data_IF_612729193954
#
_entry.id   IF_612729193954
#
_cell.length_a   1.000
_cell.length_b   1.000
_cell.length_c   1.000
_cell.angle_alpha   90.00
_cell.angle_beta   90.00
_cell.angle_gamma   90.00
#
_symmetry.space_group_name_H-M   'P 1'
#
loop_
_entity.id
_entity.type
_entity.pdbx_description
1 polymer ?
#
# COMPACT_ATOMS: atom_id res chain seq x y z
N UNK A 1 -11.15 -3.89 -8.03
CA UNK A 1 -10.68 -2.43 -7.79
C UNK A 1 -9.94 -2.87 -6.64
N UNK A 2 -10.19 -3.83 -5.87
CA UNK A 2 -9.55 -4.52 -4.66
C UNK A 2 -7.99 -5.29 -5.60
N UNK A 3 -8.23 -6.00 -6.44
CA UNK A 3 -7.20 -6.73 -7.17
C UNK A 3 -5.95 -5.23 -7.39
N UNK A 4 -6.49 -4.70 -8.01
CA UNK A 4 -5.76 -3.65 -8.35
C UNK A 4 -4.59 -2.93 -7.51
N UNK A 5 -5.61 -2.74 -6.60
CA UNK A 5 -3.79 -2.21 -5.44
C UNK A 5 -2.82 -3.38 -5.12
N UNK A 6 -3.46 -4.44 -5.31
CA UNK A 6 -2.43 -6.01 -4.65
C UNK A 6 -1.40 -6.05 -5.60
N UNK A 7 -2.12 -5.63 -7.52
CA UNK A 7 -1.53 -5.85 -8.08
C UNK A 7 -0.15 -4.62 -8.46
N UNK A 8 -0.33 -3.28 -7.89
CA UNK A 8 0.61 -2.04 -8.16
C UNK A 8 1.50 -2.46 -6.75
N UNK A 9 1.04 -3.04 -5.83
CA UNK A 9 2.18 -3.27 -4.60
C UNK A 9 2.91 -4.79 -5.10
N UNK A 10 2.41 -5.84 -5.57
CA UNK A 10 2.83 -6.57 -6.09
C UNK A 10 4.30 -6.77 -7.51
N UNK A 11 3.78 -5.75 -8.32
CA UNK A 11 4.74 -5.30 -9.33
C UNK A 11 5.70 -3.97 -8.68
N UNK A 12 5.63 -3.27 -7.69
CA UNK A 12 5.95 -2.51 -6.88
C UNK A 12 6.98 -2.92 -5.99
N UNK A 13 6.68 -4.33 -5.10
CA UNK A 13 7.68 -5.00 -4.75
C UNK A 13 8.87 -5.78 -5.60
N UNK A 14 8.48 -6.26 -6.63
CA UNK A 14 9.16 -7.37 -7.85
C UNK A 14 10.13 -6.52 -8.09
N UNK A 15 9.76 -4.79 -8.36
CA UNK A 15 11.03 -3.83 -8.55
C UNK A 15 11.83 -3.87 -7.67
N UNK A 16 11.52 -3.37 -6.30
CA UNK A 16 12.17 -3.49 -5.67
C UNK A 16 13.27 -3.85 -4.94
N UNK A 17 13.00 -5.54 -5.68
CA UNK A 17 13.83 -6.40 -5.61
C UNK A 17 15.36 -6.95 -6.48
N UNK A 18 14.62 -6.07 -7.53
CA UNK A 18 15.45 -6.13 -8.83
C UNK A 18 16.89 -5.41 -8.92
N UNK A 19 18.29 -5.57 -9.01
CA UNK A 19 19.27 -4.77 -9.00
C UNK A 19 18.99 -3.32 -9.36
N UNK A 20 19.39 -2.13 -8.71
CA UNK A 20 19.38 -1.13 -9.18
C UNK A 20 20.94 -1.10 -10.33
N UNK A 21 21.43 -0.48 -11.10
CA UNK A 21 22.16 -0.13 -11.82
C UNK A 21 22.53 1.68 -11.77
N UNK A 22 23.45 2.05 -11.84
CA UNK A 22 24.08 3.35 -12.18
C UNK A 22 23.69 4.28 -13.47
N UNK A 23 23.91 5.40 -13.56
CA UNK A 23 23.22 6.52 -15.01
C UNK A 23 22.09 6.29 -15.32
N UNK A 24 21.67 6.21 -16.52
CA UNK A 24 20.18 6.09 -17.13
C UNK A 24 19.20 5.33 -16.82
N UNK A 25 19.74 3.70 -15.96
CA UNK A 25 18.88 3.04 -15.23
C UNK A 25 18.48 3.57 -13.83
N UNK A 26 19.76 4.03 -13.19
CA UNK A 26 19.16 4.59 -12.35
C UNK A 26 17.72 5.32 -12.41
N UNK A 27 17.91 6.49 -13.50
CA UNK A 27 16.92 7.49 -13.95
C UNK A 27 15.60 6.81 -14.33
N UNK A 28 15.72 6.05 -15.32
CA UNK A 28 14.67 5.26 -15.13
C UNK A 28 13.80 4.50 -14.27
N UNK A 29 15.02 3.58 -13.20
CA UNK A 29 14.36 2.89 -11.97
C UNK A 29 13.48 4.08 -11.14
N UNK A 30 13.98 5.27 -10.94
CA UNK A 30 13.21 6.38 -10.17
C UNK A 30 12.04 6.48 -10.57
N UNK A 31 11.94 6.35 -11.88
CA UNK A 31 10.76 7.15 -12.71
C UNK A 31 9.48 6.01 -12.64
N UNK A 32 9.72 4.90 -12.76
CA UNK A 32 9.03 4.05 -12.70
C UNK A 32 8.76 3.62 -11.08
N UNK A 33 9.82 3.27 -10.40
CA UNK A 33 8.98 3.57 -8.93
C UNK A 33 8.17 4.95 -8.85
N UNK A 34 8.58 5.66 -8.83
CA UNK A 34 7.19 6.66 -8.82
C UNK A 34 5.86 6.58 -9.71
N UNK A 35 5.83 6.28 -10.58
CA UNK A 35 4.42 5.75 -11.21
C UNK A 35 3.51 4.63 -10.39
N UNK A 36 4.68 3.96 -9.81
CA UNK A 36 4.02 2.43 -9.12
C UNK A 36 3.29 3.39 -7.72
N UNK A 37 4.59 3.93 -7.27
CA UNK A 37 3.98 4.22 -5.74
C UNK A 37 2.80 4.98 -5.80
N UNK A 38 2.39 6.31 -6.98
CA UNK A 38 1.37 6.74 -7.15
C UNK A 38 0.15 5.60 -7.38
N UNK A 39 0.34 4.31 -8.09
CA UNK A 39 -1.06 3.52 -8.47
C UNK A 39 -1.45 2.99 -7.32
N UNK A 40 -0.32 2.54 -6.72
CA UNK A 40 -0.60 2.25 -4.90
C UNK A 40 -1.50 3.28 -4.11
N UNK A 41 -1.01 4.53 -4.29
CA UNK A 41 -1.95 5.61 -3.25
C UNK A 41 -3.12 5.79 -3.95
N UNK A 42 -3.50 5.58 -5.01
CA UNK A 42 -4.70 6.30 -5.68
C UNK A 42 -5.60 4.99 -5.08
N UNK A 43 -5.18 3.48 -5.26
CA UNK A 43 -5.79 2.81 -4.93
C UNK A 43 -6.31 2.47 -3.55
N UNK A 44 -5.34 3.02 -2.29
CA UNK A 44 -5.27 3.25 -1.08
C UNK A 44 -6.66 4.67 -0.67
N UNK A 45 -6.69 5.13 -1.87
CA UNK A 45 -7.26 6.43 -1.12
C UNK A 45 -8.30 5.98 -1.56
N UNK A 46 -9.16 4.82 -3.03
CA UNK A 46 -10.25 4.50 -3.20
C UNK A 46 -10.83 3.91 -2.00
N UNK A 47 -10.04 2.70 -1.47
CA UNK A 47 -10.64 2.04 -0.36
C UNK A 47 -11.14 2.91 0.24
N UNK A 48 -11.08 3.71 0.71
CA UNK A 48 -11.35 4.95 2.21
C UNK A 48 -12.80 5.34 1.59
N UNK A 49 -12.91 5.48 0.42
CA UNK A 49 -14.43 5.55 0.19
C UNK A 49 -15.39 4.54 0.07
N UNK A 50 -14.69 3.84 -0.03
CA UNK A 50 -15.34 2.78 -0.17
C UNK A 50 -15.96 1.87 1.61
N UNK A 51 -14.73 2.31 2.41
CA UNK A 51 -15.13 1.94 3.69
C UNK A 51 -16.40 2.85 4.90
N UNK A 52 -15.57 3.63 3.84
CA UNK A 52 -16.92 5.39 4.72
C UNK A 52 -18.40 5.16 4.34
N UNK A 53 -18.43 4.43 3.41
CA UNK A 53 -20.23 4.26 2.77
C UNK A 53 -20.71 3.16 3.05
N UNK A 54 -20.26 2.24 3.98
CA UNK A 54 -20.87 0.81 4.55
C UNK A 54 -19.39 0.25 5.32
N UNK A 55 -20.71 -0.67 6.20
CA UNK A 55 -20.03 -1.59 7.18
C UNK A 55 -18.98 -1.33 8.50
N UNK A 56 -18.55 -0.45 8.45
CA UNK A 56 -17.58 -0.50 9.50
C UNK A 56 -17.57 0.54 10.81
N UNK A 57 -18.28 1.59 11.03
CA UNK A 57 -18.38 2.39 11.58
C UNK A 57 -17.66 2.17 13.25
N UNK A 58 -18.11 0.90 14.02
CA UNK A 58 -17.69 0.87 14.90
C UNK A 58 -16.24 0.11 15.44
N UNK A 59 -15.64 -0.70 14.19
CA UNK A 59 -14.23 -0.96 14.24
C UNK A 59 -13.17 -0.30 13.67
N UNK A 60 -13.38 0.75 12.47
CA UNK A 60 -13.02 1.48 11.98
C UNK A 60 -11.66 2.28 12.30
N UNK A 61 -12.30 2.85 13.34
CA UNK A 61 -10.74 3.97 13.95
C UNK A 61 -9.28 3.65 13.97
N UNK A 62 -9.25 2.38 14.08
CA UNK A 62 -7.57 2.05 14.28
C UNK A 62 -7.01 1.92 12.60
N UNK A 63 -7.94 1.14 12.13
CA UNK A 63 -7.32 0.83 10.30
C UNK A 63 -7.42 2.34 9.52
N UNK A 64 -8.60 2.85 9.92
CA UNK A 64 -8.23 4.46 9.34
C UNK A 64 -7.18 5.21 9.29
N UNK A 65 -7.30 5.04 11.12
CA UNK A 65 -5.52 5.59 11.16
C UNK A 65 -4.50 5.10 10.61
N UNK A 66 -4.05 3.59 10.90
CA UNK A 66 -3.40 3.19 10.01
C UNK A 66 -2.91 3.32 8.41
N UNK A 67 -3.86 3.38 7.95
CA UNK A 67 -4.12 3.90 6.40
C UNK A 67 -3.64 5.35 6.09
N UNK A 68 -3.89 6.05 7.38
CA UNK A 68 -3.74 7.65 6.80
C UNK A 68 -2.14 7.61 7.56
N UNK A 69 -1.61 7.18 8.00
CA UNK A 69 0.12 6.92 8.82
C UNK A 69 0.14 6.30 7.24
N UNK A 70 -0.28 5.65 6.48
CA UNK A 70 0.80 4.73 5.61
C UNK A 70 0.64 5.17 4.15
N UNK A 71 -0.56 6.01 3.93
CA UNK A 71 -0.61 7.57 3.07
C UNK A 71 0.29 8.61 3.27
N UNK A 72 -0.24 9.31 4.91
CA UNK A 72 1.53 9.70 4.52
C UNK A 72 2.92 9.35 4.13
N UNK A 73 3.27 8.13 4.71
CA UNK A 73 4.85 7.74 4.14
C UNK A 73 4.64 7.80 2.91
N UNK A 74 4.17 7.22 1.90
CA UNK A 74 3.67 7.18 0.71
C UNK A 74 3.95 8.32 0.15
N UNK A 75 3.42 9.22 0.65
CA UNK A 75 3.08 10.68 0.13
C UNK A 75 4.87 11.18 0.56
N UNK A 76 5.60 11.24 1.39
CA UNK A 76 6.78 11.62 2.00
C UNK A 76 7.97 10.98 0.67
N UNK A 77 7.67 9.72 0.34
CA UNK A 77 8.75 8.58 -0.39
C UNK A 77 8.42 9.00 -1.44
N UNK A 78 7.61 9.78 -2.28
CA UNK A 78 7.51 10.20 -3.62
C UNK A 78 8.57 11.34 -3.58
N UNK A 79 8.95 12.12 -3.46
CA UNK A 79 9.63 13.08 -3.55
C UNK A 79 11.30 12.42 -3.23
N UNK A 80 11.48 11.74 -1.99
CA UNK A 80 12.65 11.19 -1.82
C UNK A 80 12.83 9.98 -2.56
N UNK A 81 12.61 9.63 -3.70
CA UNK A 81 12.60 8.09 -4.72
C UNK A 81 13.73 9.42 -5.89
N UNK A 82 13.16 10.47 -5.81
CA UNK A 82 13.66 11.73 -6.99
C UNK A 82 14.75 12.12 -6.45
N UNK A 83 15.10 12.27 -5.45
CA UNK A 83 16.10 13.65 -5.12
C UNK A 83 16.57 12.62 -4.07
N UNK A 84 16.74 11.65 -3.38
CA UNK A 84 17.73 10.78 -2.66
C UNK A 84 19.33 10.45 -3.57
N UNK A 85 20.26 10.99 -2.47
CA UNK A 85 21.37 10.44 -2.70
C UNK A 85 21.93 9.04 -2.45
N UNK A 86 21.35 8.72 -1.39
CA UNK A 86 21.38 6.97 -1.00
C UNK A 86 20.02 6.71 -2.17
N UNK A 87 20.07 5.66 -2.65
CA UNK A 87 18.76 5.11 -3.62
C UNK A 87 18.55 3.49 -2.63
N UNK A 88 19.71 3.29 -2.11
CA UNK A 88 19.84 2.07 -0.95
C UNK A 88 19.16 2.41 0.37
N UNK A 89 19.20 3.17 0.85
CA UNK A 89 17.98 3.73 1.93
C UNK A 89 16.97 3.97 1.24
N UNK A 90 16.32 4.38 0.41
CA UNK A 90 15.07 5.22 -0.17
C UNK A 90 14.85 3.78 -1.05
N UNK A 91 14.79 2.57 -1.29
CA UNK A 91 14.70 1.64 -1.45
C UNK A 91 14.10 0.60 -0.39
N UNK A 92 15.28 0.22 0.60
CA UNK A 92 14.51 -0.25 1.63
C UNK A 92 13.58 0.09 2.69
N UNK A 93 13.64 1.72 2.88
CA UNK A 93 12.30 2.10 3.44
C UNK A 93 11.20 1.88 2.65
N UNK A 94 11.28 2.21 1.16
CA UNK A 94 10.11 1.55 0.24
C UNK A 94 9.43 0.02 0.45
N UNK A 95 10.60 -0.43 0.58
CA UNK A 95 10.36 -2.32 0.99
C UNK A 95 9.39 -2.64 2.71
N UNK A 96 9.89 -1.51 3.67
CA UNK A 96 8.99 -1.49 5.01
C UNK A 96 7.58 -1.36 4.49
N UNK A 97 7.66 -0.20 3.62
CA UNK A 97 5.89 0.81 3.49
C UNK A 97 5.27 -0.40 2.55
N UNK A 98 5.61 -1.19 1.85
CA UNK A 98 5.24 -2.22 1.36
C UNK A 98 4.74 -3.59 1.63
N UNK A 99 5.42 -3.45 2.39
CA UNK A 99 5.08 -4.33 3.12
C UNK A 99 4.15 -4.58 4.72
N UNK A 100 4.35 -3.06 5.12
CA UNK A 100 2.98 -2.35 6.07
C UNK A 100 2.18 -2.37 5.21
N UNK A 101 1.99 -2.02 3.87
CA UNK A 101 0.27 -1.88 3.18
C UNK A 101 0.10 -3.47 2.43
N UNK A 102 0.54 -4.44 2.65
CA UNK A 102 0.22 -6.07 2.37
C UNK A 102 -0.24 -6.40 3.91
N UNK A 103 0.57 -5.95 4.97
CA UNK A 103 -0.36 -6.58 6.23
C UNK A 103 -1.54 -5.61 6.64
N UNK A 104 -1.42 -4.61 6.48
CA UNK A 104 -3.03 -3.71 6.19
C UNK A 104 -3.87 -4.13 5.95
N UNK A 105 -3.54 -4.56 4.54
CA UNK A 105 -4.70 -5.45 3.46
C UNK A 105 -4.90 -6.27 3.88
N UNK A 106 -3.82 -7.71 4.40
CA UNK A 106 -4.13 -8.64 5.08
C UNK A 106 -5.61 -8.36 6.17
N UNK A 107 -5.62 -7.89 7.08
CA UNK A 107 -5.74 -7.66 8.40
C UNK A 107 -7.18 -7.06 7.97
N UNK A 108 -7.39 -6.21 6.82
CA UNK A 108 -9.03 -5.83 6.08
C UNK A 108 -9.44 -6.75 5.70
N UNK A 109 -9.25 -7.71 5.25
CA UNK A 109 -9.52 -9.06 4.52
C UNK A 109 -9.60 -9.84 5.60
N UNK A 110 -9.22 -10.21 6.89
CA UNK A 110 -9.47 -11.69 7.74
C UNK A 110 -10.76 -10.64 8.60
N UNK A 111 -10.69 -9.06 8.44
CA UNK A 111 -12.19 -8.54 9.28
C UNK A 111 -13.20 -8.78 8.61
N UNK A 112 -13.04 -8.97 7.33
CA UNK A 112 -13.89 -8.83 6.29
C UNK A 112 -14.74 -10.57 6.73
N UNK A 113 -13.83 -11.10 6.77
CA UNK A 113 -14.34 -12.63 6.81
C UNK A 113 -15.09 -13.37 7.92
N UNK A 114 -14.31 -12.97 9.34
CA UNK A 114 -14.81 -12.71 10.59
C UNK A 114 -15.96 -12.42 11.06
N UNK A 115 -16.62 -11.14 10.18
CA UNK A 115 -17.80 -10.91 10.45
C UNK A 115 -18.98 -11.96 9.04
N UNK A 116 -18.47 -12.03 7.44
CA UNK A 116 -19.07 -12.84 7.30
C UNK A 116 -19.79 -14.43 7.78
N UNK A 117 -18.69 -15.25 8.87
CA UNK A 117 -18.54 -16.25 9.64
C UNK A 117 -19.32 -15.76 10.86
N UNK A 118 -19.12 -14.50 11.27
CA UNK A 118 -20.22 -14.47 12.36
C UNK A 118 -22.09 -13.90 11.86
N UNK A 119 -22.26 -13.64 10.99
CA UNK A 119 -23.95 -13.38 10.22
C UNK A 119 -24.54 -14.64 9.93
N UNK A 120 -23.46 -15.67 9.37
CA UNK A 120 -24.00 -17.05 8.67
C UNK A 120 -24.27 -17.68 9.98
N UNK A 121 -23.21 -17.52 11.26
CA UNK A 121 -23.32 -18.84 12.43
C UNK A 121 -24.68 -18.53 13.26
N UNK A 122 -25.27 -17.44 12.70
CA UNK A 122 -26.70 -16.99 14.00
C UNK A 122 -28.13 -17.67 13.38
N UNK A 123 -27.83 -19.03 12.40
CA UNK A 123 -28.72 -19.34 12.10
C UNK A 123 -29.08 -21.30 12.68
N UNK A 124 -29.34 -21.42 12.99
CA UNK A 124 -29.30 -22.61 14.32
C UNK A 124 -30.37 -22.54 15.54
#
# INVERSE_FOLDING_TARGET
MRDQVQHALAALAQMLDAPVTNGTALGNWRWTVRQRLAAVRDGLSLESAQAADGWLVAREGSVLRERTVLMTRLSALGPAVLEAADVSAVREELRRVVADISHHRQRLHDLAYDEVELELGGSE
#
